data_IF_649351744577
#
_entry.id   IF_649351744577
#
_cell.length_a   1.000
_cell.length_b   1.000
_cell.length_c   1.000
_cell.angle_alpha   90.00
_cell.angle_beta   90.00
_cell.angle_gamma   90.00
#
_symmetry.space_group_name_H-M   'P 1'
#
loop_
_entity.id
_entity.type
_entity.pdbx_description
1 polymer ?
#
# COMPACT_ATOMS: atom_id res chain seq x y z
N UNK A 1 -24.55 -5.61 -8.45
CA UNK A 1 -23.62 -4.91 -9.08
C UNK A 1 -23.06 -5.50 -10.08
N UNK A 2 -22.48 -5.26 -11.10
CA UNK A 2 -21.30 -5.53 -12.03
C UNK A 2 -20.22 -5.07 -11.41
N UNK A 3 -19.22 -6.13 -11.01
CA UNK A 3 -17.92 -5.62 -10.67
C UNK A 3 -17.19 -4.58 -10.74
N UNK A 4 -17.31 -3.96 -12.81
CA UNK A 4 -16.52 -2.88 -13.39
C UNK A 4 -17.25 -1.69 -12.89
N UNK A 5 -18.82 -1.60 -12.43
CA UNK A 5 -19.18 -0.70 -11.97
C UNK A 5 -18.89 -0.48 -10.59
N UNK A 6 -18.26 -1.47 -9.33
CA UNK A 6 -17.75 -1.47 -8.08
C UNK A 6 -16.10 -1.35 -8.35
N UNK A 7 -15.42 -0.78 -9.14
CA UNK A 7 -14.35 -0.42 -9.29
C UNK A 7 -14.57 1.07 -9.85
N UNK A 8 -14.99 1.26 -11.19
CA UNK A 8 -15.54 3.13 -11.23
C UNK A 8 -16.01 3.58 -10.11
N UNK A 9 -17.04 3.34 -9.17
CA UNK A 9 -17.43 3.87 -8.23
C UNK A 9 -15.93 3.87 -6.79
N UNK A 10 -15.50 3.21 -6.78
CA UNK A 10 -14.53 2.78 -6.00
C UNK A 10 -13.00 3.91 -6.62
N UNK A 11 -12.92 4.14 -7.80
CA UNK A 11 -11.66 5.34 -8.34
C UNK A 11 -12.33 6.32 -8.55
N UNK A 12 -13.67 6.53 -8.56
CA UNK A 12 -14.42 7.63 -8.12
C UNK A 12 -14.71 8.32 -6.51
N UNK A 13 -14.95 7.35 -5.91
CA UNK A 13 -14.98 8.05 -4.74
C UNK A 13 -13.10 7.99 -4.11
N UNK A 14 -12.20 7.50 -4.46
CA UNK A 14 -11.06 7.90 -4.28
C UNK A 14 -10.65 9.34 -4.84
N UNK A 15 -10.69 9.64 -6.07
CA UNK A 15 -10.59 10.86 -6.35
C UNK A 15 -11.16 12.21 -6.07
N UNK A 16 -12.82 11.72 -5.37
CA UNK A 16 -13.26 12.91 -4.87
C UNK A 16 -12.94 13.40 -3.45
N UNK A 17 -12.71 12.15 -2.80
CA UNK A 17 -12.02 12.06 -1.38
C UNK A 17 -10.41 12.66 -1.27
N UNK A 18 -9.86 12.58 -2.43
CA UNK A 18 -8.27 12.90 -2.38
C UNK A 18 -8.46 14.81 -3.02
N UNK A 19 -9.03 14.55 -3.75
CA UNK A 19 -9.39 16.19 -4.37
C UNK A 19 -9.48 16.69 -3.48
N UNK A 20 -10.88 16.55 -2.23
CA UNK A 20 -11.17 17.32 -1.28
C UNK A 20 -10.40 17.57 -0.15
N UNK A 21 -9.59 16.23 0.14
CA UNK A 21 -7.99 17.03 1.07
C UNK A 21 -7.32 17.79 0.53
N UNK A 22 -7.39 17.95 -0.71
CA UNK A 22 -5.88 18.78 -1.49
C UNK A 22 -6.57 20.17 -1.50
N UNK A 23 -7.85 20.47 -2.01
CA UNK A 23 -7.98 21.82 -1.67
C UNK A 23 -8.35 22.40 -0.27
N UNK A 24 -7.94 21.36 0.20
CA UNK A 24 -8.48 22.57 1.83
C UNK A 24 -6.43 22.95 1.95
N UNK A 25 -6.58 24.26 3.01
CA UNK A 25 -4.95 24.23 3.20
C UNK A 25 -4.66 24.26 4.50
N UNK A 26 -4.42 22.50 4.51
CA UNK A 26 -3.96 21.51 5.71
C UNK A 26 -2.69 21.80 5.28
N UNK A 27 -2.08 21.86 6.38
CA UNK A 27 -0.64 21.04 6.57
C UNK A 27 -0.10 19.56 5.98
N UNK A 28 0.43 19.81 5.56
CA UNK A 28 1.01 17.28 4.58
C UNK A 28 0.68 16.78 5.80
N UNK A 29 1.55 16.45 6.78
CA UNK A 29 1.01 15.90 8.11
C UNK A 29 -0.29 15.75 8.35
N UNK A 30 -1.57 16.53 8.36
CA UNK A 30 -2.55 16.64 8.61
C UNK A 30 -3.48 15.63 7.23
N UNK A 31 -3.06 16.33 6.18
CA UNK A 31 -3.30 15.50 5.32
C UNK A 31 -3.35 14.48 5.11
N UNK A 32 -1.76 13.94 5.51
CA UNK A 32 -1.97 12.67 5.54
C UNK A 32 -2.57 11.51 6.59
N UNK A 33 -2.51 12.40 7.96
CA UNK A 33 -3.63 11.75 9.12
C UNK A 33 -4.89 11.46 8.38
N UNK A 34 -5.57 12.72 7.69
CA UNK A 34 -6.71 12.40 6.96
C UNK A 34 -6.96 10.91 6.20
N UNK A 35 -5.94 11.24 5.04
CA UNK A 35 -5.95 10.03 4.13
C UNK A 35 -5.61 9.02 5.07
N UNK A 36 -4.93 7.95 6.32
CA UNK A 36 -4.78 7.40 6.86
C UNK A 36 -5.92 6.73 7.77
N UNK A 37 -6.79 7.88 8.65
CA UNK A 37 -7.81 7.54 9.40
C UNK A 37 -9.26 7.94 8.44
N UNK A 38 -9.49 8.14 7.95
CA UNK A 38 -10.66 8.57 6.84
C UNK A 38 -11.12 8.15 5.64
N UNK A 39 -10.10 7.84 4.84
CA UNK A 39 -9.97 7.35 3.35
C UNK A 39 -10.20 5.63 3.18
N UNK A 40 -8.98 5.73 3.71
CA UNK A 40 -8.42 4.54 4.38
C UNK A 40 -9.48 3.67 4.54
N UNK A 41 -10.55 4.07 6.10
CA UNK A 41 -11.63 3.89 6.50
C UNK A 41 -12.56 3.77 5.64
N UNK A 42 -13.01 4.83 4.51
CA UNK A 42 -14.19 4.73 3.78
C UNK A 42 -13.39 3.73 2.91
N UNK A 43 -12.41 3.30 2.01
CA UNK A 43 -11.98 2.47 0.99
C UNK A 43 -12.24 0.90 2.10
N UNK A 44 -12.38 0.83 2.98
CA UNK A 44 -12.19 -0.34 3.49
C UNK A 44 -13.63 -1.61 3.46
N UNK A 45 -14.82 -0.54 3.23
CA UNK A 45 -16.12 -1.66 3.00
C UNK A 45 -15.84 -2.38 1.50
N UNK A 46 -15.70 -1.70 0.53
CA UNK A 46 -15.51 -1.65 -1.00
C UNK A 46 -14.45 -2.68 -1.14
N UNK A 47 -13.30 -3.17 -0.26
CA UNK A 47 -12.06 -3.84 -0.64
C UNK A 47 -12.81 -4.86 0.59
N UNK A 48 -13.82 -5.16 1.29
CA UNK A 48 -14.15 -6.38 1.44
C UNK A 48 -15.53 -7.05 0.69
N UNK A 49 -16.54 -6.16 0.23
CA UNK A 49 -17.52 -6.66 -0.82
C UNK A 49 -16.89 -7.10 -2.31
N UNK A 50 -16.03 -5.95 -2.55
CA UNK A 50 -16.00 -6.46 -4.22
C UNK A 50 -14.71 -7.38 -4.31
N UNK A 51 -15.09 -8.23 -5.55
CA UNK A 51 -14.06 -8.93 -5.79
C UNK A 51 -13.21 -8.69 -6.79
N UNK A 52 -11.89 -7.92 -6.27
CA UNK A 52 -10.90 -7.42 -6.77
C UNK A 52 -9.51 -8.07 -6.94
N UNK A 53 -8.81 -8.10 -7.74
CA UNK A 53 -7.25 -8.41 -7.94
C UNK A 53 -6.88 -7.44 -7.38
N UNK A 54 -5.28 -7.95 -6.38
CA UNK A 54 -4.27 -7.02 -5.93
C UNK A 54 -3.67 -6.47 -7.19
N UNK A 55 -3.35 -6.93 -7.82
CA UNK A 55 -2.90 -6.28 -9.02
C UNK A 55 -3.63 -5.24 -9.53
N UNK A 56 -5.20 -5.28 -9.76
CA UNK A 56 -5.68 -3.76 -9.96
C UNK A 56 -5.37 -2.84 -9.49
N UNK A 57 -5.72 -3.27 -7.63
CA UNK A 57 -5.57 -2.36 -6.39
C UNK A 57 -4.01 -1.87 -6.93
N UNK A 58 -3.35 -1.92 -7.14
CA UNK A 58 -1.88 -1.64 -7.01
C UNK A 58 -2.03 -0.66 -8.26
N UNK A 59 -2.29 -1.44 -9.55
CA UNK A 59 -1.91 -0.24 -10.21
C UNK A 59 -3.08 1.09 -10.51
N UNK A 60 -3.94 0.82 -10.09
CA UNK A 60 -5.03 2.10 -10.31
C UNK A 60 -5.39 2.75 -8.88
N UNK A 61 -5.57 2.02 -7.62
CA UNK A 61 -6.05 2.61 -6.55
C UNK A 61 -4.44 3.30 -5.88
N UNK A 62 -3.78 2.50 -5.64
CA UNK A 62 -2.44 2.85 -5.39
C UNK A 62 -1.50 4.16 -6.18
N UNK A 63 -1.68 4.06 -7.39
CA UNK A 63 -1.17 4.98 -8.20
C UNK A 63 -1.98 6.10 -7.68
N UNK A 64 -3.33 6.39 -8.17
CA UNK A 64 -3.67 7.57 -7.53
C UNK A 64 -3.18 8.07 -6.39
N UNK A 65 -3.36 7.20 -5.04
CA UNK A 65 -2.79 7.81 -3.51
C UNK A 65 -1.92 8.38 -3.80
N UNK A 66 -0.75 7.97 -4.81
CA UNK A 66 0.81 7.74 -4.60
C UNK A 66 0.78 9.28 -5.02
N UNK A 67 0.07 9.84 -6.47
CA UNK A 67 0.39 10.81 -7.16
C UNK A 67 0.08 12.08 -5.90
N UNK A 68 -1.11 12.10 -5.42
CA UNK A 68 -1.75 13.17 -3.83
C UNK A 68 -0.33 13.01 -2.57
N UNK A 69 -0.37 12.19 -2.09
CA UNK A 69 1.14 11.47 -1.25
C UNK A 69 2.43 12.57 -1.52
N UNK A 70 2.83 12.09 -2.97
CA UNK A 70 3.85 13.17 -3.61
C UNK A 70 3.66 14.35 -3.41
N UNK A 71 2.78 14.82 -4.01
CA UNK A 71 2.43 16.13 -4.02
C UNK A 71 2.18 16.76 -2.75
N UNK A 72 1.67 16.25 -1.95
CA UNK A 72 1.56 16.74 0.07
C UNK A 72 3.30 16.96 0.17
N UNK A 73 3.60 15.65 -0.09
CA UNK A 73 5.22 15.92 0.62
C UNK A 73 5.98 16.63 -0.69
N UNK A 74 5.73 16.90 -1.21
CA UNK A 74 6.55 17.64 -2.57
C UNK A 74 8.12 16.68 -2.94
N UNK A 75 7.24 15.44 -3.15
CA UNK A 75 7.91 14.44 -3.44
C UNK A 75 8.72 14.25 -4.79
N UNK A 76 9.58 14.32 -5.41
CA UNK A 76 10.14 14.11 -6.82
C UNK A 76 9.51 13.05 -7.27
N UNK A 77 9.35 13.02 -8.82
CA UNK A 77 8.33 11.86 -9.57
C UNK A 77 9.84 10.83 -9.39
N UNK A 78 11.08 10.76 -9.72
CA UNK A 78 12.04 10.20 -8.90
C UNK A 78 12.54 9.71 -7.78
N UNK A 79 11.44 10.59 -5.99
CA UNK A 79 12.25 10.15 -5.28
C UNK A 79 11.28 8.59 -5.52
N UNK A 80 11.78 7.72 -3.94
CA UNK A 80 11.23 6.99 -3.71
C UNK A 80 10.37 6.88 -2.46
N UNK A 81 8.88 6.63 -2.44
CA UNK A 81 7.85 6.53 -1.56
C UNK A 81 7.88 5.34 -0.59
N UNK A 82 8.86 4.29 -0.67
CA UNK A 82 9.43 3.16 -0.11
C UNK A 82 9.79 4.00 1.53
N UNK A 83 10.16 5.03 1.75
CA UNK A 83 10.67 5.85 3.41
C UNK A 83 9.27 6.60 3.90
N UNK A 84 8.36 6.61 3.20
CA UNK A 84 6.88 7.51 3.96
C UNK A 84 6.45 6.02 4.23
N UNK A 85 6.44 5.06 3.88
CA UNK A 85 5.63 3.59 4.40
C UNK A 85 6.70 2.89 5.76
N UNK A 86 7.65 3.60 6.01
CA UNK A 86 8.40 2.77 7.11
C UNK A 86 7.82 3.42 8.43
N UNK A 87 8.28 2.89 9.54
CA UNK A 87 7.85 3.51 10.39
C UNK A 87 7.93 4.44 11.38
N UNK A 88 7.59 5.59 12.25
CA UNK A 88 8.60 6.81 12.58
C UNK A 88 9.85 5.99 13.64
N UNK A 89 10.29 5.33 13.86
CA UNK A 89 11.15 4.53 14.79
C UNK A 89 12.13 4.38 13.46
N UNK A 90 12.05 4.31 12.47
CA UNK A 90 12.95 4.27 10.86
C UNK A 90 12.57 5.31 10.24
N UNK A 91 12.17 6.83 10.68
CA UNK A 91 12.71 8.16 10.15
C UNK A 91 11.13 8.19 9.05
N UNK A 92 10.68 7.13 9.00
CA UNK A 92 8.90 7.12 7.95
C UNK A 92 7.82 7.96 8.72
N UNK A 93 6.68 7.96 7.66
CA UNK A 93 5.20 8.86 8.53
C UNK A 93 4.68 7.57 8.98
N UNK A 94 5.20 6.41 8.86
CA UNK A 94 4.01 5.07 9.20
C UNK A 94 2.35 5.22 8.68
N UNK A 95 2.89 5.59 6.96
CA UNK A 95 1.72 5.32 6.73
C UNK A 95 1.36 4.36 6.07
N UNK A 96 0.59 3.78 4.97
CA UNK A 96 0.33 2.40 4.00
C UNK A 96 -0.26 2.70 3.37
N UNK A 97 -0.04 2.21 1.78
CA UNK A 97 -1.38 2.08 0.70
C UNK A 97 -2.33 1.81 0.76
N UNK A 98 -3.17 1.99 -0.12
CA UNK A 98 -4.61 1.38 0.04
C UNK A 98 -4.20 -0.03 0.00
N UNK A 99 -3.32 -1.12 -1.54
CA UNK A 99 -3.41 -2.27 -1.49
C UNK A 99 -3.01 -2.80 -0.24
N UNK A 100 -2.55 -2.51 1.19
CA UNK A 100 -1.98 -3.03 1.64
C UNK A 100 -3.38 -3.23 3.04
N UNK A 101 -4.28 -1.92 2.71
CA UNK A 101 -5.47 -2.01 3.64
C UNK A 101 -6.53 -3.31 3.20
N UNK A 102 -5.88 -3.16 1.48
CA UNK A 102 -7.01 -4.33 0.76
C UNK A 102 -7.09 -5.25 1.42
N UNK A 103 -5.61 -6.43 1.22
CA UNK A 103 -4.76 -7.16 1.77
C UNK A 103 -5.76 -7.48 3.51
N UNK A 104 -5.59 -6.46 4.15
CA UNK A 104 -5.82 -6.45 5.71
C UNK A 104 -7.30 -6.90 5.74
N UNK A 105 -8.51 -6.14 4.81
CA UNK A 105 -9.58 -6.26 4.79
C UNK A 105 -10.14 -7.75 4.45
N UNK A 106 -9.23 -8.53 3.15
CA UNK A 106 -9.23 -9.87 2.99
C UNK A 106 -9.10 -10.90 3.72
N UNK A 107 -7.92 -10.68 4.25
CA UNK A 107 -7.55 -11.61 5.31
C UNK A 107 -8.47 -11.59 6.68
N UNK A 108 -9.08 -10.74 6.79
CA UNK A 108 -9.74 -10.35 8.00
C UNK A 108 -11.42 -11.19 7.59
N UNK A 109 -11.58 -11.34 6.52
CA UNK A 109 -12.50 -12.23 5.68
C UNK A 109 -12.71 -13.34 5.63
N UNK A 110 -11.81 -13.71 5.11
CA UNK A 110 -11.06 -15.13 4.86
C UNK A 110 -11.31 -15.72 6.07
N UNK A 111 -10.74 -14.78 7.51
CA UNK A 111 -10.93 -15.64 8.94
C UNK A 111 -12.13 -15.96 9.41
N UNK A 112 -12.90 -14.52 9.31
CA UNK A 112 -13.92 -15.21 9.58
C UNK A 112 -15.05 -15.86 8.91
N UNK A 113 -14.57 -16.17 7.39
CA UNK A 113 -15.22 -17.23 7.12
C UNK A 113 -15.04 -18.72 7.41
N UNK A 114 -13.16 -18.87 7.84
CA UNK A 114 -12.90 -20.03 8.04
C UNK A 114 -13.23 -20.60 9.57
N UNK A 115 -13.53 -19.50 10.56
CA UNK A 115 -13.95 -19.56 12.01
C UNK A 115 -15.15 -19.36 12.08
N UNK A 116 -16.31 -19.61 11.20
CA UNK A 116 -17.31 -19.33 11.19
C UNK A 116 -17.88 -20.95 11.50
N UNK A 117 -19.13 -21.05 12.63
CA UNK A 117 -19.29 -22.01 13.19
C UNK A 117 -20.88 -22.52 12.46
N UNK A 118 -21.23 -21.77 10.98
CA UNK A 118 -22.34 -22.29 10.43
C UNK A 118 -21.46 -22.87 9.10
N UNK A 119 -21.90 -23.83 9.01
CA UNK A 119 -21.62 -25.36 8.39
C UNK A 119 -21.51 -24.51 6.23
N UNK A 120 -22.50 -23.72 6.24
CA UNK A 120 -22.88 -23.63 4.73
C UNK A 120 -21.73 -21.85 4.57
N UNK A 121 -21.43 -21.48 5.57
CA UNK A 121 -20.26 -20.48 5.46
C UNK A 121 -19.02 -20.75 5.04
N UNK A 122 -18.62 -22.35 6.18
CA UNK A 122 -17.28 -22.68 6.05
C UNK A 122 -17.08 -23.53 4.67
N UNK A 123 -18.08 -23.66 3.70
CA UNK A 123 -18.39 -24.20 2.44
C UNK A 123 -18.27 -23.58 1.77
N UNK A 124 -18.70 -21.95 1.61
CA UNK A 124 -17.96 -20.95 0.99
C UNK A 124 -16.56 -20.86 1.04
N UNK A 125 -15.69 -21.11 2.20
CA UNK A 125 -14.53 -20.73 2.74
C UNK A 125 -13.58 -21.94 1.72
N UNK A 126 -14.51 -23.34 1.91
CA UNK A 126 -13.48 -24.35 1.63
C UNK A 126 -13.60 -24.30 -0.40
N UNK A 127 -14.78 -23.71 -0.66
CA UNK A 127 -15.03 -23.55 -2.69
C UNK A 127 -13.97 -22.40 -2.73
N UNK A 128 -13.87 -21.56 -1.93
CA UNK A 128 -12.73 -20.76 -2.40
C UNK A 128 -11.45 -20.71 -2.04
N UNK A 129 -11.00 -21.57 -0.94
CA UNK A 129 -9.89 -21.63 -0.66
C UNK A 129 -8.66 -22.03 -2.48
N UNK A 130 -9.26 -22.89 -3.12
CA UNK A 130 -8.43 -23.02 -4.22
C UNK A 130 -8.44 -22.47 -5.21
N UNK A 131 -8.62 -20.65 -5.60
CA UNK A 131 -9.02 -20.21 -6.64
C UNK A 131 -8.37 -19.31 -7.06
N UNK A 132 -7.58 -18.52 -5.89
CA UNK A 132 -6.86 -17.57 -6.04
C UNK A 132 -5.29 -17.49 -6.18
N UNK A 133 -4.54 -16.66 -6.89
CA UNK A 133 -3.11 -16.87 -6.83
C UNK A 133 -2.80 -15.72 -5.70
N UNK A 134 -3.47 -15.60 -4.66
CA UNK A 134 -2.97 -15.47 -3.53
C UNK A 134 -3.24 -15.51 -2.43
N UNK A 135 -2.44 -16.27 -1.52
CA UNK A 135 -2.42 -17.34 0.36
C UNK A 135 -3.00 -15.77 0.45
N UNK A 136 -4.29 -15.24 1.15
CA UNK A 136 -4.45 -14.33 1.98
C UNK A 136 -4.28 -15.22 2.78
N UNK A 137 -4.97 -16.64 2.80
CA UNK A 137 -4.96 -17.76 4.72
C UNK A 137 -3.17 -17.88 4.95
N UNK A 138 -2.17 -17.33 4.45
CA UNK A 138 -0.78 -17.31 4.84
C UNK A 138 -0.43 -16.30 6.02
N UNK A 139 -1.69 -15.34 6.14
CA UNK A 139 -1.48 -14.40 7.17
C UNK A 139 -2.26 -14.65 8.42
N UNK A 140 -1.99 -14.96 10.00
CA UNK A 140 -2.66 -15.52 10.67
C UNK A 140 -3.43 -13.82 11.22
N UNK A 141 -2.96 -12.39 10.80
CA UNK A 141 -3.47 -11.53 11.33
C UNK A 141 -3.41 -10.40 10.84
N UNK A 142 -4.44 -9.65 10.63
CA UNK A 142 -4.06 -7.82 9.71
C UNK A 142 -2.55 -7.52 10.24
N UNK A 143 -2.64 -7.55 11.72
CA UNK A 143 -0.88 -7.00 12.36
C UNK A 143 0.34 -7.49 11.12
N UNK A 144 -0.14 -8.90 10.70
CA UNK A 144 1.21 -9.72 10.26
C UNK A 144 1.51 -9.33 8.70
N UNK A 145 0.42 -8.77 8.21
CA UNK A 145 0.37 -8.15 7.16
C UNK A 145 1.43 -7.04 7.03
N UNK A 146 0.67 -5.85 7.47
CA UNK A 146 1.66 -5.07 7.63
C UNK A 146 3.06 -5.19 8.50
N UNK A 147 3.65 -6.03 9.06
CA UNK A 147 4.92 -6.57 9.68
C UNK A 147 5.27 -6.71 8.31
N UNK A 148 5.09 -8.07 7.59
CA UNK A 148 5.64 -8.44 6.06
C UNK A 148 5.51 -7.10 5.36
N UNK A 149 4.86 -6.38 4.92
CA UNK A 149 4.88 -5.09 4.17
C UNK A 149 5.98 -3.99 4.38
N UNK A 150 5.96 -3.72 5.30
CA UNK A 150 7.04 -3.13 5.77
C UNK A 150 8.53 -3.64 6.27
N UNK A 151 8.37 -5.04 6.14
CA UNK A 151 10.15 -5.64 6.25
C UNK A 151 10.16 -5.45 4.73
N UNK A 152 9.20 -6.21 3.88
CA UNK A 152 9.37 -5.48 2.41
C UNK A 152 10.06 -4.03 2.01
N UNK A 153 9.74 -3.24 2.55
CA UNK A 153 9.90 -2.22 1.83
C UNK A 153 11.25 -1.72 2.70
N UNK A 154 11.05 -2.11 3.66
CA UNK A 154 12.99 -1.87 4.10
C UNK A 154 14.15 -2.73 3.65
N UNK A 155 13.55 -4.34 3.29
CA UNK A 155 15.27 -4.33 2.02
C UNK A 155 14.85 -4.06 1.12
N UNK A 156 13.95 -3.13 0.08
CA UNK A 156 13.86 -2.71 -0.95
C UNK A 156 14.85 -1.36 -0.60
N UNK A 157 14.69 -0.88 0.54
CA UNK A 157 15.42 0.69 0.63
C UNK A 157 16.74 0.31 0.68
N UNK A 158 16.68 -0.54 1.64
CA UNK A 158 18.47 -1.53 1.98
C UNK A 158 19.21 -2.00 0.59
N UNK A 159 18.22 -2.49 0.02
CA UNK A 159 18.98 -3.14 -1.58
C UNK A 159 18.86 -1.78 -2.24
N UNK A 160 18.28 -0.63 -2.24
CA UNK A 160 18.58 0.31 -3.14
C UNK A 160 19.76 1.45 -2.72
N UNK A 161 19.89 1.40 -1.74
CA UNK A 161 20.73 2.35 -0.91
C UNK A 161 22.00 1.81 -1.08
N UNK A 162 22.04 0.26 -0.67
CA UNK A 162 23.60 -0.32 -1.08
C UNK A 162 23.68 -0.22 -2.54
N UNK A 163 23.37 -0.19 -3.37
CA UNK A 163 23.22 0.20 -5.08
C UNK A 163 23.83 1.19 -5.59
N UNK A 164 23.34 2.24 -4.94
CA UNK A 164 23.40 3.85 -5.08
C UNK A 164 25.10 3.72 -4.21
N UNK A 165 24.85 3.96 -2.95
CA UNK A 165 26.31 3.47 -2.14
C UNK A 165 27.71 3.50 -3.26
N UNK A 166 27.07 1.65 -3.83
CA UNK A 166 28.01 1.28 -4.78
C UNK A 166 28.48 1.80 -6.39
N UNK A 167 27.39 2.94 -6.67
CA UNK A 167 27.92 3.33 -7.39
C UNK A 167 28.44 4.41 -7.64
N UNK A 168 28.46 5.11 -6.39
CA UNK A 168 28.81 6.88 -5.92
C UNK A 168 30.24 6.16 -5.78
N UNK A 169 30.57 4.97 -4.77
CA UNK A 169 31.82 4.26 -4.49
C UNK A 169 32.84 3.99 -5.95
N UNK A 170 32.55 3.57 -6.46
CA UNK A 170 32.89 3.35 -8.26
C UNK A 170 32.79 4.42 -8.87
N UNK A 171 31.93 5.56 -8.98
CA UNK A 171 32.30 6.44 -9.63
C UNK A 171 33.39 7.75 -8.91
N UNK A 172 33.31 7.60 -7.80
CA UNK A 172 34.39 8.21 -7.26
C UNK A 172 35.97 7.86 -7.25
N UNK A 173 35.65 6.65 -6.88
CA UNK A 173 37.12 5.93 -7.31
C UNK A 173 37.71 6.12 -8.85
N UNK A 174 36.76 6.30 -10.30
CA UNK A 174 37.13 6.44 -11.65
C UNK A 174 37.35 7.75 -11.60
N UNK A 175 37.22 8.73 -10.84
CA UNK A 175 36.81 10.17 -10.80
C UNK A 175 38.27 10.69 -9.70
N UNK A 176 38.53 10.03 -8.54
CA UNK A 176 39.85 10.75 -8.00
C UNK A 176 41.23 10.91 -8.49
N UNK A 177 41.29 9.14 -9.49
CA UNK A 177 42.69 9.32 -10.28
C UNK A 177 43.13 10.18 -11.33
N UNK A 178 41.82 10.92 -11.90
CA UNK A 178 42.37 12.10 -12.96
C UNK A 178 42.32 13.63 -12.01
N UNK A 179 42.28 13.83 -10.92
CA UNK A 179 42.11 15.21 -10.31
C UNK A 179 43.74 14.95 -9.54
N UNK A 180 44.31 14.17 -9.56
CA UNK A 180 45.65 14.26 -9.39
C UNK A 180 47.18 14.27 -9.92
N UNK A 181 46.88 14.28 -11.19
CA UNK A 181 47.75 14.95 -12.31
C UNK A 181 47.62 16.23 -12.99
#
# INVERSE_FOLDING_TARGET
MSNDNHKTELTTLLNELMSDIDSKPLNPKNKLLLYSRYVLSKLAWHFTVATLSKTWVTENIDSIANKYIRRWLEVPISGTLSTVFLTNNKFGLSIYPPSVKFIQCQTVLRKALKSSPNESTNDLWRATSNHTNIQYDAYSSAKEVLKDFRSGHENKLLNQLTSQGSFFCSVTKFALPQLNK
#
